data_IF_000605501911
#
_entry.id   IF_000605501911
#
_cell.length_a   1.000
_cell.length_b   1.000
_cell.length_c   1.000
_cell.angle_alpha   90.00
_cell.angle_beta   90.00
_cell.angle_gamma   90.00
#
_symmetry.space_group_name_H-M   'P 1'
#
loop_
_entity.id
_entity.type
_entity.pdbx_description
1 polymer ?
#
# COMPACT_ATOMS: atom_id res chain seq x y z
N UNK A 1 8.19 26.19 3.26
CA UNK A 1 7.33 24.98 3.40
C UNK A 1 7.05 25.44 4.48
N UNK A 2 8.28 24.64 4.81
CA UNK A 2 8.40 24.18 6.45
C UNK A 2 8.14 25.29 7.85
N UNK A 3 8.28 26.63 7.36
CA UNK A 3 7.68 27.76 8.14
C UNK A 3 6.34 28.02 8.23
N UNK A 4 5.66 27.80 7.12
CA UNK A 4 4.31 27.85 6.96
C UNK A 4 3.84 26.72 7.39
N UNK A 5 4.23 25.34 7.40
CA UNK A 5 3.87 24.36 8.45
C UNK A 5 3.63 24.25 10.35
N UNK A 6 5.26 25.28 10.34
CA UNK A 6 5.13 25.98 12.03
C UNK A 6 4.59 26.47 12.42
N UNK A 7 4.19 27.83 11.62
CA UNK A 7 3.35 29.02 12.07
C UNK A 7 1.35 28.68 12.04
N UNK A 8 1.09 27.55 10.84
CA UNK A 8 -0.21 27.57 10.93
C UNK A 8 -0.75 26.01 11.35
N UNK A 9 0.81 25.73 12.32
CA UNK A 9 0.39 24.64 13.32
C UNK A 9 -0.62 24.76 14.46
N UNK A 10 -1.56 23.54 14.57
CA UNK A 10 -2.59 23.87 15.56
C UNK A 10 -2.23 22.75 16.67
N UNK A 11 -1.58 23.28 18.07
CA UNK A 11 -1.21 22.54 18.77
C UNK A 11 -2.76 22.43 20.17
N UNK A 12 -2.34 20.37 20.44
CA UNK A 12 -3.51 20.85 21.16
C UNK A 12 -2.56 20.05 22.50
N UNK A 13 -3.13 20.06 23.78
CA UNK A 13 -2.53 19.51 25.20
C UNK A 13 -3.82 18.73 25.60
N UNK A 14 -3.11 17.22 25.89
CA UNK A 14 -4.16 16.55 25.86
C UNK A 14 -2.98 15.30 27.30
N UNK A 15 -3.34 14.39 27.77
CA UNK A 15 -2.82 13.25 29.09
C UNK A 15 -3.08 12.08 28.37
N UNK A 16 -2.15 11.05 28.24
CA UNK A 16 -2.24 9.74 28.26
C UNK A 16 -3.54 9.11 29.12
N UNK A 17 -3.88 8.38 28.46
CA UNK A 17 -4.87 7.03 28.75
C UNK A 17 -4.29 5.87 29.46
N UNK A 18 -5.24 5.33 30.53
CA UNK A 18 -4.40 4.12 30.86
C UNK A 18 -4.21 2.83 30.36
N UNK A 19 -4.14 3.19 28.56
CA UNK A 19 -4.13 2.71 27.30
C UNK A 19 -2.41 2.20 26.73
N UNK A 20 -2.34 3.16 27.07
CA UNK A 20 -0.47 3.66 26.84
C UNK A 20 -0.66 3.85 25.16
N UNK A 21 -1.45 4.37 24.75
CA UNK A 21 -2.60 5.06 23.43
C UNK A 21 -3.00 6.32 23.02
N UNK A 22 -2.09 7.33 22.24
CA UNK A 22 -2.81 8.64 22.13
C UNK A 22 -4.01 8.54 21.48
N UNK A 23 -4.62 8.79 21.79
CA UNK A 23 -6.64 9.14 21.32
C UNK A 23 -6.43 10.67 20.94
N UNK A 24 -6.54 10.81 19.46
CA UNK A 24 -6.88 11.50 18.95
C UNK A 24 -8.14 11.84 17.79
N UNK A 25 -8.75 12.58 17.72
CA UNK A 25 -9.99 12.79 16.22
C UNK A 25 -10.58 11.50 16.60
N UNK A 26 -11.19 10.65 17.36
CA UNK A 26 -11.60 9.79 17.51
C UNK A 26 -10.97 8.45 16.98
N UNK A 27 -9.58 8.25 16.90
CA UNK A 27 -8.66 7.59 16.11
C UNK A 27 -7.52 6.99 17.64
N UNK A 28 -6.65 6.06 17.10
CA UNK A 28 -5.73 5.23 18.05
C UNK A 28 -4.54 5.34 17.25
N UNK A 29 -3.57 6.14 18.27
CA UNK A 29 -2.14 6.40 17.61
C UNK A 29 -1.40 5.96 18.21
N UNK A 30 0.17 5.26 18.11
CA UNK A 30 1.51 5.24 18.70
C UNK A 30 2.49 6.34 18.39
N UNK A 31 3.33 6.78 19.04
CA UNK A 31 3.87 7.90 19.54
C UNK A 31 5.14 7.17 18.30
N UNK A 32 6.02 7.35 17.54
CA UNK A 32 7.14 6.51 16.49
C UNK A 32 8.22 8.05 16.29
N UNK A 33 9.05 7.93 16.97
CA UNK A 33 10.87 8.17 17.00
C UNK A 33 11.31 7.89 15.27
N UNK A 34 12.35 8.75 15.21
CA UNK A 34 13.07 8.33 14.03
C UNK A 34 13.03 7.37 13.47
N UNK A 35 13.56 6.57 14.54
CA UNK A 35 14.18 5.20 14.64
C UNK A 35 13.39 4.27 14.24
N UNK A 36 11.70 4.28 13.93
CA UNK A 36 10.78 3.65 13.29
C UNK A 36 10.15 2.80 14.80
N UNK A 37 10.63 2.21 16.17
CA UNK A 37 9.70 1.65 17.09
C UNK A 37 8.85 2.29 17.28
N UNK A 38 7.91 1.73 17.68
CA UNK A 38 6.69 2.26 18.26
C UNK A 38 6.95 2.72 19.51
N UNK A 39 7.01 3.57 20.95
CA UNK A 39 7.26 3.71 21.87
C UNK A 39 5.70 4.05 23.01
N UNK A 40 5.95 3.74 24.47
CA UNK A 40 4.77 3.76 25.27
C UNK A 40 5.10 4.35 26.09
N UNK A 41 4.29 5.16 26.48
CA UNK A 41 4.06 6.27 27.74
C UNK A 41 3.34 5.86 28.96
N UNK A 42 3.88 5.96 30.07
CA UNK A 42 3.23 6.06 30.95
C UNK A 42 1.39 6.65 31.31
N UNK A 43 0.27 6.44 31.69
CA UNK A 43 -0.43 7.15 32.04
C UNK A 43 -0.73 7.92 32.59
N UNK A 44 -1.23 9.31 32.49
CA UNK A 44 -0.99 10.19 32.97
C UNK A 44 0.06 11.30 32.61
N UNK A 45 0.77 10.52 31.73
CA UNK A 45 2.11 11.61 31.03
C UNK A 45 0.86 12.64 30.30
N UNK A 46 1.46 13.98 30.48
CA UNK A 46 0.96 15.12 29.57
C UNK A 46 2.12 15.41 28.49
N UNK A 47 0.85 15.52 26.97
CA UNK A 47 1.21 15.39 25.59
C UNK A 47 0.86 16.68 25.04
N UNK A 48 1.24 17.12 23.78
CA UNK A 48 1.19 18.15 23.00
C UNK A 48 1.05 17.54 21.31
N UNK A 49 -0.16 17.14 20.75
CA UNK A 49 -0.37 17.10 19.50
C UNK A 49 -0.21 17.93 18.57
N UNK A 50 0.76 18.61 17.76
CA UNK A 50 0.99 19.45 17.12
C UNK A 50 0.30 18.93 15.64
N UNK A 51 -0.23 19.52 14.94
CA UNK A 51 -1.02 19.24 13.54
C UNK A 51 -0.72 20.28 12.91
N UNK A 52 0.06 19.86 11.59
CA UNK A 52 1.32 20.73 10.89
C UNK A 52 -0.18 21.36 9.59
N UNK A 53 -0.06 22.34 9.01
CA UNK A 53 -0.65 22.83 8.02
C UNK A 53 -0.61 22.02 6.90
N UNK A 54 0.18 20.83 6.04
CA UNK A 54 0.31 19.89 5.47
C UNK A 54 -0.85 18.57 6.24
N UNK A 55 -1.04 18.57 7.35
CA UNK A 55 -1.96 17.46 8.04
C UNK A 55 -0.81 16.26 8.62
N UNK A 56 0.17 16.63 8.64
CA UNK A 56 1.12 15.56 9.41
C UNK A 56 0.69 15.49 11.14
N UNK A 57 0.86 14.01 11.90
CA UNK A 57 0.45 15.02 13.00
C UNK A 57 1.84 14.41 14.13
N UNK A 58 2.01 15.01 14.18
CA UNK A 58 3.34 15.17 15.36
C UNK A 58 2.70 15.36 16.77
N UNK A 59 3.60 14.56 17.87
CA UNK A 59 3.71 14.75 19.35
C UNK A 59 4.43 14.89 20.18
N UNK A 60 4.60 16.06 20.79
CA UNK A 60 5.55 16.27 21.74
C UNK A 60 5.26 15.39 23.44
N UNK A 61 6.08 14.79 23.64
CA UNK A 61 6.15 13.86 24.87
C UNK A 61 7.21 14.74 25.74
N UNK A 62 7.26 15.06 26.94
CA UNK A 62 8.72 15.45 27.50
C UNK A 62 9.38 16.19 26.45
N UNK A 63 9.61 17.14 26.06
CA UNK A 63 10.46 17.67 24.95
C UNK A 63 11.01 17.09 23.77
N UNK A 64 10.29 15.85 23.60
CA UNK A 64 10.80 14.98 22.63
C UNK A 64 9.67 14.99 21.10
N UNK A 65 10.17 15.19 20.14
CA UNK A 65 9.04 14.83 18.90
C UNK A 65 9.04 13.51 18.87
N UNK A 66 7.51 13.19 18.44
CA UNK A 66 7.42 11.55 17.74
C UNK A 66 6.81 12.16 16.81
N UNK A 67 6.66 11.41 15.43
CA UNK A 67 5.24 10.95 14.54
C UNK A 67 3.99 10.35 15.56
N UNK A 68 3.23 10.53 14.66
CA UNK A 68 1.76 9.21 15.15
C UNK A 68 1.54 8.88 14.14
N UNK A 69 1.75 7.55 14.18
CA UNK A 69 1.22 6.77 13.67
C UNK A 69 -0.02 5.98 13.96
N UNK A 70 -1.05 6.41 13.10
CA UNK A 70 -2.41 5.70 12.95
C UNK A 70 -2.04 3.83 13.22
N UNK A 71 -3.16 3.66 14.60
CA UNK A 71 -3.72 2.26 14.36
C UNK A 71 -4.89 1.79 13.55
N UNK A 72 -5.05 1.17 12.65
CA UNK A 72 -6.06 0.34 12.41
C UNK A 72 -6.97 0.00 13.27
N UNK A 73 -8.82 0.14 13.19
CA UNK A 73 -9.52 -0.58 14.47
C UNK A 73 -9.49 -1.71 13.97
N UNK A 74 -9.60 -2.25 13.20
CA UNK A 74 -9.71 -3.65 12.54
C UNK A 74 -8.42 -3.77 11.39
N UNK A 75 -7.62 -5.55 11.85
CA UNK A 75 -6.89 -5.69 10.84
C UNK A 75 -7.84 -6.53 9.70
N UNK A 76 -7.65 -6.16 8.43
CA UNK A 76 -8.42 -6.49 7.18
C UNK A 76 -8.05 -7.71 6.81
N UNK A 77 -6.72 -8.50 7.72
CA UNK A 77 -6.30 -9.95 7.35
C UNK A 77 -6.13 -10.23 8.65
N UNK A 78 -6.81 -11.24 9.28
CA UNK A 78 -5.99 -12.12 10.08
C UNK A 78 -5.05 -13.35 9.97
N UNK A 79 -4.15 -13.18 10.41
CA UNK A 79 -2.88 -14.21 10.26
C UNK A 79 -2.80 -15.82 10.50
N UNK A 80 -4.02 -15.78 11.58
CA UNK A 80 -4.32 -17.17 12.18
C UNK A 80 -5.57 -17.75 10.98
N UNK A 81 -6.35 -16.91 10.67
CA UNK A 81 -8.00 -17.54 10.07
C UNK A 81 -7.53 -17.39 8.28
N UNK A 82 -7.23 -16.13 8.16
CA UNK A 82 -7.12 -15.69 6.41
C UNK A 82 -5.98 -16.46 5.92
N UNK A 83 -6.26 -17.12 4.95
CA UNK A 83 -5.32 -17.70 3.60
C UNK A 83 -4.24 -16.81 3.38
N UNK A 84 -2.83 -17.16 4.03
CA UNK A 84 -1.36 -16.16 3.52
C UNK A 84 -2.04 -15.93 1.64
N UNK A 85 -1.59 -14.42 1.25
CA UNK A 85 -1.80 -13.32 0.70
C UNK A 85 -1.18 -14.43 -0.49
N UNK A 86 -1.91 -15.32 -1.74
CA UNK A 86 -0.73 -16.04 -2.13
C UNK A 86 0.18 -15.44 -3.43
N UNK A 87 1.30 -15.49 -3.33
CA UNK A 87 2.27 -14.61 -3.73
C UNK A 87 2.08 -14.83 -5.47
N UNK A 88 2.29 -13.02 -5.93
CA UNK A 88 1.51 -12.91 -7.30
C UNK A 88 2.23 -14.18 -7.92
N UNK A 89 0.80 -14.90 -8.50
CA UNK A 89 0.82 -15.74 -9.52
C UNK A 89 1.99 -15.27 -10.55
N UNK A 90 3.18 -16.27 -10.69
CA UNK A 90 4.29 -16.14 -11.30
C UNK A 90 3.12 -15.85 -13.39
N UNK A 91 3.08 -14.58 -13.80
CA UNK A 91 2.07 -15.09 -15.11
C UNK A 91 2.81 -15.79 -16.21
N UNK A 92 2.21 -16.44 -16.03
CA UNK A 92 2.46 -17.59 -17.07
C UNK A 92 3.04 -17.08 -18.16
N UNK A 93 4.22 -17.64 -19.07
CA UNK A 93 4.39 -17.08 -20.60
C UNK A 93 3.51 -17.15 -21.00
N UNK A 94 3.07 -16.21 -22.06
CA UNK A 94 2.16 -16.25 -23.09
C UNK A 94 3.00 -18.02 -23.97
N UNK A 95 2.18 -18.70 -24.18
CA UNK A 95 2.57 -19.67 -25.62
C UNK A 95 2.82 -19.29 -26.64
N UNK A 96 3.87 -19.04 -27.37
CA UNK A 96 4.38 -19.14 -28.78
C UNK A 96 4.36 -20.10 -29.30
N UNK A 97 3.71 -20.63 -30.53
CA UNK A 97 4.15 -21.57 -31.09
C UNK A 97 5.17 -21.31 -31.84
N UNK A 98 5.82 -23.16 -32.11
CA UNK A 98 6.98 -22.96 -32.73
C UNK A 98 7.03 -22.62 -33.86
N UNK A 99 8.40 -22.57 -34.88
CA UNK A 99 8.57 -21.86 -36.14
C UNK A 99 7.77 -22.76 -37.28
N UNK A 100 7.84 -23.90 -37.14
CA UNK A 100 6.94 -24.99 -37.74
C UNK A 100 5.43 -25.00 -37.62
N UNK A 101 4.58 -24.63 -37.04
CA UNK A 101 3.37 -24.76 -36.70
C UNK A 101 2.38 -24.39 -37.56
N UNK A 102 1.55 -25.39 -37.71
CA UNK A 102 0.71 -25.24 -39.32
C UNK A 102 -0.27 -23.86 -39.66
N UNK A 103 -0.45 -23.62 -38.11
CA UNK A 103 -1.44 -22.24 -38.23
C UNK A 103 -0.58 -20.56 -38.71
N UNK A 104 0.58 -20.92 -38.81
CA UNK A 104 1.60 -19.91 -39.63
C UNK A 104 0.59 -19.15 -40.79
N UNK A 105 0.76 -18.35 -41.07
CA UNK A 105 0.42 -17.61 -42.43
C UNK A 105 0.84 -17.64 -43.65
N UNK A 106 2.58 -18.56 -43.59
CA UNK A 106 3.26 -19.38 -44.55
C UNK A 106 2.63 -20.54 -44.73
N UNK A 107 2.90 -21.28 -43.71
CA UNK A 107 2.55 -22.77 -44.00
C UNK A 107 0.99 -22.84 -44.49
N UNK A 108 -0.06 -21.81 -43.52
CA UNK A 108 -1.15 -22.03 -44.72
C UNK A 108 -1.60 -21.73 -45.94
N UNK A 109 -0.94 -20.79 -46.34
CA UNK A 109 -0.64 -19.95 -47.37
C UNK A 109 -0.17 -21.35 -48.89
N UNK A 110 0.92 -21.94 -48.44
CA UNK A 110 1.52 -23.03 -49.04
C UNK A 110 0.50 -24.08 -49.15
N UNK A 111 -0.44 -24.40 -47.65
CA UNK A 111 -1.36 -25.58 -47.97
C UNK A 111 -2.34 -25.28 -49.05
N UNK A 112 -2.93 -23.83 -48.72
CA UNK A 112 -4.01 -23.91 -49.08
C UNK A 112 -4.02 -23.74 -51.19
N UNK A 113 -2.96 -23.12 -51.40
CA UNK A 113 -2.29 -22.95 -52.82
C UNK A 113 -1.44 -24.66 -53.28
N UNK A 114 -1.67 -25.61 -52.74
CA UNK A 114 -1.09 -27.07 -53.25
C UNK A 114 -2.76 -27.63 -53.30
N UNK A 115 -3.98 -26.95 -52.81
CA UNK A 115 -5.14 -27.54 -52.89
C UNK A 115 -5.72 -27.28 -54.72
N UNK A 116 -6.26 -28.24 -55.23
CA UNK A 116 -6.31 -28.15 -56.66
C UNK A 116 -7.47 -27.34 -56.59
N UNK A 117 -8.64 -27.64 -56.09
CA UNK A 117 -9.77 -27.04 -55.71
C UNK A 117 -10.03 -25.73 -55.81
N UNK A 118 -8.67 -24.72 -55.29
CA UNK A 118 -9.11 -23.18 -54.92
C UNK A 118 -8.91 -22.84 -56.14
N UNK A 119 -8.12 -23.51 -57.30
CA UNK A 119 -7.34 -22.65 -58.23
C UNK A 119 -8.24 -22.17 -59.48
N UNK A 120 -9.87 -22.19 -59.09
CA UNK A 120 -10.73 -21.85 -60.03
C UNK A 120 -11.82 -20.37 -59.69
N UNK A 121 -11.64 -20.08 -58.36
CA UNK A 121 -12.77 -18.84 -57.81
C UNK A 121 -11.52 -17.38 -57.83
N UNK A 122 -11.66 -16.92 -59.51
CA UNK A 122 -11.50 -15.56 -60.39
C UNK A 122 -12.19 -15.75 -61.25
N UNK A 123 -13.20 -15.34 -61.64
CA UNK A 123 -14.06 -14.24 -62.31
C UNK A 123 -15.15 -12.89 -61.44
#
# INVERSE_FOLDING_TARGET
MEEINRTLAVLSTRTIDKGHCIRFQSKYHFPVPENGDRRYFAGKTDYMVIETFDGQLLVNIADKLYLMEEVPEYELISKEFDAPKEAPKKEKKKYIPPMNHPWRKASFVSYAAKQKHRYGANV
#
